data_IF_508881202958
#
_entry.id   IF_508881202958
#
_cell.length_a   1.000
_cell.length_b   1.000
_cell.length_c   1.000
_cell.angle_alpha   90.00
_cell.angle_beta   90.00
_cell.angle_gamma   90.00
#
_symmetry.space_group_name_H-M   'P 1'
#
loop_
_entity.id
_entity.type
_entity.pdbx_description
1 polymer ?
#
# COMPACT_ATOMS: atom_id res chain seq x y z
N UNK A 1 32.38 1.43 15.64
CA UNK A 1 31.88 2.39 16.30
C UNK A 1 31.46 3.29 15.35
N UNK A 2 29.79 2.95 15.88
CA UNK A 2 28.76 3.01 14.42
C UNK A 2 28.24 4.59 14.23
N UNK A 3 28.19 5.66 13.39
CA UNK A 3 27.92 6.67 12.93
C UNK A 3 26.73 6.18 12.17
N UNK A 4 25.67 7.24 13.00
CA UNK A 4 24.46 7.60 13.03
C UNK A 4 24.09 8.52 11.68
N UNK A 5 23.67 8.11 10.93
CA UNK A 5 23.16 9.08 9.77
C UNK A 5 21.59 8.83 9.16
N UNK A 6 20.51 8.97 10.02
CA UNK A 6 19.14 9.03 9.79
C UNK A 6 18.79 10.13 10.08
N UNK A 7 18.61 11.39 9.21
CA UNK A 7 17.79 12.35 9.45
C UNK A 7 17.76 12.82 7.91
N UNK A 8 16.37 12.62 7.61
CA UNK A 8 15.63 13.25 6.59
C UNK A 8 14.42 12.48 5.91
N UNK A 9 13.28 12.38 7.33
CA UNK A 9 12.26 11.65 6.82
C UNK A 9 11.83 13.63 7.59
N UNK A 10 10.60 13.73 6.19
CA UNK A 10 10.01 15.64 6.02
C UNK A 10 9.08 15.07 7.35
N UNK A 11 8.88 16.14 7.68
CA UNK A 11 7.99 17.20 8.86
C UNK A 11 6.33 16.22 8.06
N UNK A 12 5.97 14.98 8.43
CA UNK A 12 4.47 14.33 8.56
C UNK A 12 3.77 15.35 10.07
N UNK A 13 2.84 16.31 9.29
CA UNK A 13 2.65 16.99 9.99
C UNK A 13 1.61 16.31 11.21
N UNK A 14 1.92 17.08 12.38
CA UNK A 14 1.03 16.51 14.00
C UNK A 14 -0.25 16.42 13.91
N UNK A 15 -0.63 15.68 14.74
CA UNK A 15 -2.29 15.30 14.40
C UNK A 15 -2.70 15.84 15.81
N UNK A 16 -2.72 17.52 15.47
CA UNK A 16 -3.18 18.61 17.53
C UNK A 16 -3.25 19.92 16.66
N UNK A 17 -4.87 19.88 16.76
CA UNK A 17 -5.51 21.28 17.09
C UNK A 17 -6.90 20.82 16.53
N UNK A 18 -7.79 19.99 17.95
CA UNK A 18 -9.87 19.90 17.45
C UNK A 18 -10.03 21.01 17.63
N UNK A 19 -9.96 22.56 17.27
CA UNK A 19 -10.54 23.30 17.29
C UNK A 19 -12.30 23.29 17.12
N UNK A 20 -13.26 23.24 17.82
CA UNK A 20 -14.55 23.32 18.07
C UNK A 20 -15.17 22.88 16.65
N UNK A 21 -16.07 21.43 17.15
CA UNK A 21 -17.12 20.87 16.58
C UNK A 21 -18.14 22.05 15.96
N UNK A 22 -18.50 22.59 16.13
CA UNK A 22 -19.09 23.92 15.89
C UNK A 22 -18.94 24.83 14.86
N UNK A 23 -18.04 24.46 13.97
CA UNK A 23 -17.59 25.15 12.89
C UNK A 23 -17.04 25.02 11.73
N UNK A 24 -17.13 23.88 11.43
CA UNK A 24 -16.63 22.76 10.08
C UNK A 24 -17.59 23.42 8.72
N UNK A 25 -16.99 24.55 8.43
CA UNK A 25 -17.44 25.15 6.91
C UNK A 25 -17.32 24.05 5.73
N UNK A 26 -17.64 24.36 4.83
CA UNK A 26 -17.90 23.68 3.69
C UNK A 26 -16.29 24.11 2.75
N UNK A 27 -15.52 24.92 3.41
CA UNK A 27 -14.22 25.23 2.68
C UNK A 27 -13.20 24.44 3.51
N UNK A 28 -13.61 24.18 5.00
CA UNK A 28 -12.52 22.98 5.67
C UNK A 28 -12.83 21.80 5.02
N UNK A 29 -14.01 21.44 4.84
CA UNK A 29 -14.51 20.04 4.41
C UNK A 29 -13.57 19.67 2.74
N UNK A 30 -13.95 20.64 2.34
CA UNK A 30 -12.96 20.88 0.56
C UNK A 30 -11.67 20.72 1.08
N UNK A 31 -10.96 21.68 1.53
CA UNK A 31 -9.09 21.15 2.14
C UNK A 31 -9.06 20.04 2.57
N UNK A 32 -9.99 19.34 3.47
CA UNK A 32 -10.07 17.91 3.78
C UNK A 32 -10.06 17.09 2.83
N UNK A 33 -10.46 17.00 2.17
CA UNK A 33 -11.16 16.49 0.92
C UNK A 33 -10.00 16.24 0.04
N UNK A 34 -9.54 17.29 0.15
CA UNK A 34 -7.97 17.28 -1.02
C UNK A 34 -7.02 16.88 -0.77
N UNK A 35 -6.66 17.31 1.05
CA UNK A 35 -5.31 16.46 1.47
C UNK A 35 -5.56 14.44 1.61
N UNK A 36 -7.15 14.21 1.81
CA UNK A 36 -7.60 12.85 1.32
C UNK A 36 -7.30 12.04 0.07
N UNK A 37 -7.58 13.37 -0.74
CA UNK A 37 -7.30 12.87 -2.07
C UNK A 37 -5.65 12.79 -2.10
N UNK A 38 -4.97 13.91 -1.74
CA UNK A 38 -3.40 13.48 -1.86
C UNK A 38 -3.00 11.98 -0.97
N UNK A 39 -3.52 11.86 0.24
CA UNK A 39 -3.33 10.87 0.68
C UNK A 39 -3.44 9.28 0.01
N UNK A 40 -4.99 9.44 -0.91
CA UNK A 40 -4.56 8.10 -2.14
C UNK A 40 -3.96 7.83 -2.67
N UNK A 41 -3.06 9.07 -3.01
CA UNK A 41 -1.69 8.30 -3.70
C UNK A 41 -0.64 7.59 -3.30
N UNK A 42 -0.99 7.48 -1.63
CA UNK A 42 -0.11 6.45 -1.07
C UNK A 42 -0.36 5.02 -1.44
N UNK A 43 -2.14 4.99 -1.88
CA UNK A 43 -2.38 3.68 -2.26
C UNK A 43 -1.97 2.97 -3.17
N UNK A 44 -1.65 4.47 -4.34
CA UNK A 44 -0.87 4.28 -5.50
C UNK A 44 0.50 3.88 -5.64
N UNK A 45 1.05 4.33 -4.67
CA UNK A 45 2.37 3.72 -4.17
C UNK A 45 3.17 2.72 -3.69
N UNK A 46 1.94 2.28 -3.02
CA UNK A 46 2.10 0.98 -2.06
C UNK A 46 1.65 -0.07 -3.82
N UNK A 47 0.78 -0.09 -4.19
CA UNK A 47 0.37 -0.85 -5.40
C UNK A 47 1.06 -0.92 -6.45
N UNK A 48 2.29 -0.28 -6.96
CA UNK A 48 3.08 0.14 -7.71
C UNK A 48 4.46 -0.83 -7.38
N UNK A 49 4.32 -1.06 -6.25
CA UNK A 49 5.70 -2.29 -4.70
C UNK A 49 4.88 -3.79 -5.27
N UNK A 50 3.72 -3.37 -5.15
CA UNK A 50 3.03 -5.58 -4.92
C UNK A 50 3.44 -6.24 -6.35
N UNK A 51 3.42 -7.41 -6.28
CA UNK A 51 3.97 -8.39 -7.02
C UNK A 51 2.57 -7.90 -8.50
N UNK A 52 2.71 -8.77 -9.32
CA UNK A 52 1.41 -8.42 -10.50
C UNK A 52 0.31 -8.71 -10.32
N UNK A 53 0.50 -10.23 -9.97
CA UNK A 53 -1.15 -11.03 -9.49
C UNK A 53 -1.50 -10.17 -8.46
N UNK A 54 -0.90 -9.65 -7.52
CA UNK A 54 -1.38 -8.88 -6.30
C UNK A 54 -1.81 -7.30 -6.62
N UNK A 55 -1.17 -6.98 -7.57
CA UNK A 55 -1.31 -5.38 -7.96
C UNK A 55 -2.77 -5.84 -9.37
N UNK A 56 -3.11 -6.77 -9.53
CA UNK A 56 -3.82 -6.96 -10.95
C UNK A 56 -5.31 -7.26 -9.37
N UNK A 57 -5.37 -7.67 -8.49
CA UNK A 57 -6.36 -7.83 -7.65
C UNK A 57 -6.52 -6.30 -6.89
N UNK A 58 -5.81 -5.76 -6.74
CA UNK A 58 -6.30 -4.52 -5.82
C UNK A 58 -6.31 -3.12 -6.35
N UNK A 59 -6.30 -3.69 -7.96
CA UNK A 59 -6.48 -2.31 -9.14
C UNK A 59 -7.67 -1.70 -8.78
N UNK A 60 -8.64 -2.57 -9.18
CA UNK A 60 -10.06 -2.09 -8.74
C UNK A 60 -10.22 -1.19 -8.35
N UNK A 61 -10.33 -1.77 -6.91
CA UNK A 61 -10.50 -1.35 -5.59
C UNK A 61 -9.18 0.56 -5.04
N UNK A 62 -8.12 0.34 -5.41
CA UNK A 62 -7.57 1.47 -5.10
C UNK A 62 -8.06 3.13 -6.30
N UNK A 63 -8.28 2.28 -7.96
CA UNK A 63 -9.65 3.35 -8.62
C UNK A 63 -10.86 3.99 -8.06
N UNK A 64 -11.27 2.57 -7.52
CA UNK A 64 -12.86 2.53 -7.26
C UNK A 64 -12.63 4.03 -5.99
N UNK A 65 -11.93 3.98 -4.96
CA UNK A 65 -11.25 4.44 -3.43
C UNK A 65 -11.19 5.85 -4.02
N UNK A 66 -10.29 5.91 -4.86
CA UNK A 66 -9.78 7.30 -5.72
C UNK A 66 -11.04 8.31 -6.23
N UNK A 67 -11.37 7.73 -7.65
CA UNK A 67 -12.85 8.26 -7.90
C UNK A 67 -13.72 8.48 -6.63
N UNK A 68 -14.76 7.67 -5.81
CA UNK A 68 -14.56 8.14 -5.00
C UNK A 68 -14.47 9.20 -4.01
N UNK A 69 -13.55 9.69 -3.86
CA UNK A 69 -12.90 10.81 -3.49
C UNK A 69 -12.96 12.00 -4.22
N UNK A 70 -12.33 11.62 -5.49
CA UNK A 70 -13.04 12.86 -6.54
C UNK A 70 -13.91 13.11 -6.64
N UNK A 71 -14.94 12.63 -6.55
CA UNK A 71 -16.74 12.53 -6.72
C UNK A 71 -17.05 13.77 -5.65
N UNK A 72 -16.45 12.92 -4.21
CA UNK A 72 -16.56 13.79 -2.94
C UNK A 72 -16.22 15.13 -2.98
N UNK A 73 -14.52 15.54 -3.94
CA UNK A 73 -14.04 16.88 -3.70
C UNK A 73 -15.09 17.63 -5.08
N UNK A 74 -15.42 17.04 -6.00
CA UNK A 74 -16.10 17.90 -7.19
C UNK A 74 -17.48 18.48 -6.41
N UNK A 75 -18.13 17.27 -5.35
CA UNK A 75 -19.45 17.66 -4.74
C UNK A 75 -19.29 18.70 -3.79
N UNK A 76 -18.30 19.02 -3.21
CA UNK A 76 -18.42 19.78 -1.88
C UNK A 76 -17.43 21.10 -2.34
N UNK A 77 -17.05 21.17 -3.74
CA UNK A 77 -16.93 22.49 -4.27
C UNK A 77 -18.01 22.88 -4.98
N UNK A 78 -18.88 22.41 -5.53
CA UNK A 78 -20.14 22.63 -5.98
C UNK A 78 -21.32 22.92 -5.49
N UNK A 79 -20.99 22.79 -4.04
CA UNK A 79 -22.61 22.72 -3.09
C UNK A 79 -22.96 24.31 -2.75
N UNK A 80 -24.04 24.75 -3.34
CA UNK A 80 -24.54 26.11 -3.06
C UNK A 80 -25.24 26.28 -1.90
N UNK A 81 -25.82 25.30 -1.59
CA UNK A 81 -27.03 25.04 -0.55
C UNK A 81 -26.10 24.88 0.75
N UNK A 82 -25.79 25.44 1.79
CA UNK A 82 -24.83 25.58 2.68
C UNK A 82 -25.17 24.61 4.23
N UNK A 83 -25.88 24.14 4.62
CA UNK A 83 -26.16 23.34 5.53
C UNK A 83 -26.52 21.51 5.17
N UNK A 84 -27.32 21.80 4.42
CA UNK A 84 -27.63 20.08 4.19
C UNK A 84 -26.86 19.16 3.31
N UNK A 85 -26.91 19.93 2.60
CA UNK A 85 -25.23 19.45 1.70
C UNK A 85 -24.18 18.75 2.59
N UNK A 86 -23.36 19.48 3.40
CA UNK A 86 -22.49 19.82 4.28
C UNK A 86 -22.68 18.70 5.31
N UNK A 87 -23.67 18.04 5.54
CA UNK A 87 -23.66 17.16 6.82
C UNK A 87 -23.41 15.89 5.77
N UNK A 88 -24.05 15.72 4.86
CA UNK A 88 -24.24 14.83 3.59
C UNK A 88 -23.16 14.31 3.14
N UNK A 89 -21.92 15.54 2.84
CA UNK A 89 -20.92 15.40 2.35
C UNK A 89 -19.40 15.38 3.21
N UNK A 90 -19.69 15.17 4.89
CA UNK A 90 -19.15 15.03 6.03
C UNK A 90 -19.42 13.71 6.02
N UNK A 91 -20.59 12.66 5.81
CA UNK A 91 -20.36 11.87 6.42
C UNK A 91 -20.09 10.64 4.90
N UNK A 92 -19.64 11.18 3.80
CA UNK A 92 -19.39 10.61 2.97
C UNK A 92 -17.63 11.24 2.71
N UNK A 93 -17.08 12.17 3.37
CA UNK A 93 -15.94 12.33 3.93
C UNK A 93 -15.35 10.68 4.44
N UNK A 94 -16.38 10.81 5.61
CA UNK A 94 -15.98 10.23 7.04
C UNK A 94 -15.95 8.35 6.22
N UNK A 95 -16.46 7.88 5.22
CA UNK A 95 -16.38 6.76 4.58
C UNK A 95 -15.37 6.89 4.24
N UNK A 96 -15.12 7.80 3.01
CA UNK A 96 -13.63 7.75 2.34
C UNK A 96 -12.30 7.90 3.34
N UNK A 97 -12.52 8.47 4.14
CA UNK A 97 -11.27 8.53 5.08
C UNK A 97 -11.27 6.80 5.52
N UNK A 98 -12.08 6.44 6.61
CA UNK A 98 -12.17 4.91 6.61
C UNK A 98 -11.89 3.50 5.66
N UNK A 99 -12.33 3.97 4.08
CA UNK A 99 -12.18 3.23 3.35
C UNK A 99 -10.36 3.59 2.70
N UNK A 100 -10.02 4.60 2.78
CA UNK A 100 -8.45 4.61 2.33
C UNK A 100 -7.93 4.26 3.41
N UNK A 101 -7.78 4.50 4.80
CA UNK A 101 -7.06 3.94 6.20
C UNK A 101 -6.83 2.71 6.23
N UNK A 102 -8.44 1.35 5.59
CA UNK A 102 -8.54 0.01 5.89
C UNK A 102 -7.82 -0.05 4.29
N UNK A 103 -7.36 0.15 3.21
CA UNK A 103 -6.91 -0.32 1.98
C UNK A 103 -5.39 -0.12 1.99
N UNK A 104 -4.95 1.09 2.54
CA UNK A 104 -3.63 1.17 2.54
C UNK A 104 -3.37 0.03 3.53
N UNK A 105 -3.90 -0.26 4.81
CA UNK A 105 -3.36 -1.57 6.11
C UNK A 105 -3.92 -2.89 5.07
N UNK A 106 -4.66 -2.60 4.24
CA UNK A 106 -4.68 -3.96 3.21
C UNK A 106 -3.41 -4.30 2.46
N UNK A 107 -3.26 -3.04 1.76
CA UNK A 107 -2.18 -2.99 0.21
C UNK A 107 -0.76 -3.47 1.31
N UNK A 108 -0.36 -2.91 2.26
CA UNK A 108 0.92 -2.84 3.57
C UNK A 108 0.51 -4.83 3.95
N UNK A 109 0.18 -4.93 4.55
CA UNK A 109 -0.11 -6.55 4.56
C UNK A 109 0.26 -7.38 3.13
N UNK A 110 -0.49 -7.19 2.31
CA UNK A 110 -0.14 -7.63 1.21
C UNK A 110 0.93 -7.42 0.73
N UNK A 111 1.67 -6.12 0.88
CA UNK A 111 3.38 -5.88 0.17
C UNK A 111 4.17 -7.21 1.08
N UNK A 112 3.93 -6.98 2.82
CA UNK A 112 4.40 -7.92 3.60
C UNK A 112 4.82 -9.46 3.18
N UNK A 113 3.46 -10.24 2.74
CA UNK A 113 2.88 -11.06 2.44
C UNK A 113 3.63 -11.55 1.09
N UNK A 114 3.50 -10.72 0.20
CA UNK A 114 4.45 -10.91 -1.53
C UNK A 114 5.58 -10.78 -0.89
N UNK A 115 6.64 -10.08 -0.47
CA UNK A 115 7.59 -10.11 0.52
C UNK A 115 8.17 -11.68 0.92
N UNK A 116 7.63 -12.35 1.93
CA UNK A 116 7.89 -13.52 2.07
C UNK A 116 7.51 -14.07 1.29
N UNK A 117 6.48 -14.45 0.28
CA UNK A 117 6.51 -15.53 -0.37
C UNK A 117 7.86 -15.63 -1.51
N UNK A 118 8.03 -14.34 -2.12
CA UNK A 118 9.47 -14.60 -2.87
C UNK A 118 10.21 -14.73 -1.52
N UNK A 119 10.78 -14.88 -0.57
CA UNK A 119 11.77 -15.95 -0.02
C UNK A 119 11.77 -16.70 0.00
N UNK A 120 10.53 -17.61 0.59
CA UNK A 120 10.33 -19.18 0.25
C UNK A 120 10.70 -19.61 -0.87
N UNK A 121 10.33 -19.22 -2.01
CA UNK A 121 10.55 -19.50 -3.08
C UNK A 121 12.16 -19.22 -3.37
N UNK A 122 12.84 -18.47 -3.15
CA UNK A 122 14.34 -18.47 -3.30
C UNK A 122 14.91 -19.32 -2.66
N UNK A 123 14.92 -19.40 -1.24
CA UNK A 123 14.84 -20.80 -0.60
C UNK A 123 14.59 -21.89 -0.92
N UNK A 124 13.63 -22.34 -1.78
CA UNK A 124 13.06 -23.69 -2.39
C UNK A 124 14.16 -24.04 -3.42
N UNK A 125 13.93 -22.86 -4.33
CA UNK A 125 14.83 -22.62 -5.14
C UNK A 125 16.11 -23.44 -5.07
N UNK A 126 16.78 -22.56 -3.98
CA UNK A 126 18.35 -23.25 -3.16
C UNK A 126 18.19 -24.29 -3.58
N UNK A 127 17.55 -24.70 -2.31
CA UNK A 127 17.94 -26.23 -2.28
C UNK A 127 17.70 -27.03 -2.89
N UNK A 128 16.33 -27.14 -4.06
CA UNK A 128 16.29 -27.79 -5.12
C UNK A 128 17.86 -27.91 -6.46
N UNK A 129 18.50 -26.74 -5.92
CA UNK A 129 19.69 -26.65 -6.87
C UNK A 129 21.00 -27.54 -6.06
N UNK A 130 20.96 -27.38 -5.04
CA UNK A 130 21.69 -27.88 -3.94
C UNK A 130 21.67 -29.32 -3.75
N UNK A 131 21.02 -30.08 -4.31
CA UNK A 131 20.38 -31.39 -4.23
C UNK A 131 20.67 -31.87 -5.35
N UNK A 132 19.73 -30.93 -6.73
CA UNK A 132 20.43 -31.14 -7.95
C UNK A 132 22.07 -31.54 -7.98
N UNK A 133 22.88 -30.59 -7.77
CA UNK A 133 24.32 -30.72 -7.57
C UNK A 133 25.07 -31.47 -7.00
N UNK A 134 24.47 -31.93 -5.70
CA UNK A 134 24.96 -33.29 -5.14
C UNK A 134 24.11 -34.84 -5.86
N UNK A 135 23.31 -34.47 -6.05
CA UNK A 135 22.87 -35.50 -7.34
C UNK A 135 23.92 -36.18 -8.80
N UNK A 136 24.32 -34.43 -8.91
CA UNK A 136 25.41 -34.71 -10.43
C UNK A 136 27.13 -35.16 -10.11
N UNK A 137 27.30 -34.72 -8.52
CA UNK A 137 28.59 -35.19 -8.21
C UNK A 137 28.33 -36.59 -7.65
N UNK A 138 27.32 -36.87 -7.36
CA UNK A 138 27.67 -38.46 -6.65
C UNK A 138 27.48 -39.49 -7.98
N UNK A 139 26.73 -39.04 -9.01
CA UNK A 139 26.83 -39.64 -10.46
C UNK A 139 28.04 -39.65 -11.01
N UNK A 140 28.76 -38.43 -11.27
CA UNK A 140 29.90 -38.35 -11.77
C UNK A 140 31.27 -39.63 -10.93
N UNK A 141 31.50 -38.58 -9.50
CA UNK A 141 32.13 -40.22 -8.98
C UNK A 141 31.98 -41.22 -9.00
N UNK A 142 30.58 -42.00 -9.30
CA UNK A 142 30.47 -43.45 -9.62
C UNK A 142 30.54 -43.66 -10.94
N UNK A 143 30.65 -42.70 -11.80
CA UNK A 143 31.38 -43.09 -13.70
C UNK A 143 32.50 -42.74 -13.26
N UNK A 144 32.97 -42.65 -12.85
CA UNK A 144 34.81 -42.61 -12.27
C UNK A 144 34.76 -43.92 -11.74
N UNK A 145 34.88 -44.17 -10.69
CA UNK A 145 34.73 -45.65 -9.63
C UNK A 145 34.45 -46.54 -10.82
N UNK A 146 33.97 -46.66 -12.15
CA UNK A 146 33.17 -47.72 -12.72
C UNK A 146 34.57 -47.73 -14.40
N UNK A 147 35.28 -46.63 -14.48
CA UNK A 147 36.21 -46.14 -15.48
C UNK A 147 37.14 -46.69 -14.91
N UNK A 148 37.63 -46.42 -13.30
CA UNK A 148 38.83 -47.33 -12.81
C UNK A 148 38.83 -48.30 -12.91
N UNK A 149 37.65 -49.45 -12.25
CA UNK A 149 37.65 -50.70 -12.56
C UNK A 149 37.89 -51.24 -13.71
#
# INVERSE_FOLDING_TARGET
>A
MGSNRLALIGNVGQPEDWGNPKALNILDLYRKSISLLDRSHEMMSVINQLQPVSREKWTGTVRETTNSIETLVSNVRRSSDFEFELDRALVCYQQCVQRVDHTIAQLKKQLAADEQQKLLELERKRREEEEEAARQRAEEERLEQERLQ
#
